data_IF_592075424188
#
_entry.id   IF_592075424188
#
_cell.length_a   1.000
_cell.length_b   1.000
_cell.length_c   1.000
_cell.angle_alpha   90.00
_cell.angle_beta   90.00
_cell.angle_gamma   90.00
#
_symmetry.space_group_name_H-M   'P 1'
#
loop_
_entity.id
_entity.type
_entity.pdbx_description
1 polymer ?
#
# COMPACT_ATOMS: atom_id res chain seq x y z
N UNK A 1 -5.28 -13.87 -10.91
CA UNK A 1 -4.22 -13.99 -12.10
C UNK A 1 -3.80 -12.62 -12.24
N UNK A 2 -2.28 -12.70 -11.95
CA UNK A 2 -1.42 -11.05 -11.83
C UNK A 2 -1.63 -10.36 -12.56
N UNK A 3 -2.14 -10.30 -13.80
CA UNK A 3 -2.14 -9.66 -15.03
C UNK A 3 -3.40 -8.59 -14.87
N UNK A 4 -4.58 -9.65 -14.44
CA UNK A 4 -5.73 -8.80 -13.60
C UNK A 4 -5.83 -7.70 -12.85
N UNK A 5 -4.63 -7.72 -11.46
CA UNK A 5 -4.64 -6.92 -10.39
C UNK A 5 -4.52 -5.91 -10.68
N UNK A 6 -4.18 -5.23 -11.81
CA UNK A 6 -3.44 -3.46 -12.10
C UNK A 6 -4.96 -2.93 -12.46
N UNK A 7 -6.01 -3.25 -13.38
CA UNK A 7 -6.80 -2.86 -13.53
C UNK A 7 -8.33 -2.50 -12.03
N UNK A 8 -8.11 -3.44 -11.11
CA UNK A 8 -8.90 -2.89 -10.17
C UNK A 8 -8.25 -1.99 -9.53
N UNK A 9 -6.67 -1.80 -8.99
CA UNK A 9 -6.23 -1.04 -9.14
C UNK A 9 -6.51 0.64 -9.53
N UNK A 10 -6.55 0.52 -10.84
CA UNK A 10 -6.83 1.17 -11.77
C UNK A 10 -8.17 1.75 -11.58
N UNK A 11 -9.05 1.19 -11.55
CA UNK A 11 -10.60 1.08 -10.83
C UNK A 11 -10.84 1.92 -9.36
N UNK A 12 -10.60 1.66 -8.82
CA UNK A 12 -9.95 1.93 -7.43
C UNK A 12 -9.72 3.52 -7.68
N UNK A 13 -8.64 3.52 -8.47
CA UNK A 13 -8.25 5.00 -8.30
C UNK A 13 -9.04 6.31 -8.98
N UNK A 14 -9.91 5.59 -10.08
CA UNK A 14 -11.20 6.59 -10.45
C UNK A 14 -12.48 6.63 -9.32
N UNK A 15 -12.68 5.33 -8.95
CA UNK A 15 -13.88 5.77 -7.79
C UNK A 15 -13.31 6.47 -6.70
N UNK A 16 -12.20 6.74 -6.56
CA UNK A 16 -11.37 7.40 -4.96
C UNK A 16 -11.81 8.75 -5.56
N UNK A 17 -11.30 8.85 -7.39
CA UNK A 17 -11.56 10.18 -7.92
C UNK A 17 -12.46 10.73 -7.85
N UNK A 18 -13.56 9.95 -8.15
CA UNK A 18 -15.04 10.66 -8.32
C UNK A 18 -15.16 10.89 -6.85
N UNK A 19 -15.38 10.59 -5.99
CA UNK A 19 -15.78 10.81 -4.32
C UNK A 19 -14.91 12.31 -4.19
N UNK A 20 -15.68 13.24 -4.53
CA UNK A 20 -15.01 14.60 -4.60
C UNK A 20 -15.97 15.69 -2.71
N UNK A 21 -16.40 14.26 -2.02
CA UNK A 21 -16.86 14.53 -0.96
C UNK A 21 -16.16 13.91 0.16
N UNK A 22 -14.79 13.48 -0.27
CA UNK A 22 -13.94 13.15 0.56
C UNK A 22 -12.95 13.72 0.73
N UNK A 23 -12.55 14.08 2.28
CA UNK A 23 -11.23 14.88 2.24
C UNK A 23 -10.59 15.01 1.49
N UNK A 24 -9.67 16.18 0.73
CA UNK A 24 -8.97 16.35 -0.28
C UNK A 24 -7.79 15.43 -0.48
N UNK A 25 -6.70 15.55 1.08
CA UNK A 25 -5.47 14.66 1.15
C UNK A 25 -5.93 13.24 1.11
N UNK A 26 -6.80 12.51 1.89
CA UNK A 26 -7.21 11.34 1.52
C UNK A 26 -7.30 10.39 0.27
N UNK A 27 -8.16 11.96 -0.67
CA UNK A 27 -8.35 11.27 -2.24
C UNK A 27 -6.91 11.55 -2.83
N UNK A 28 -6.54 12.86 -3.01
CA UNK A 28 -5.25 12.11 -3.77
C UNK A 28 -4.29 11.18 -3.14
N UNK A 29 -4.09 11.16 -1.81
CA UNK A 29 -3.17 9.87 -1.30
C UNK A 29 -3.73 8.72 -2.54
N UNK A 30 -5.43 8.58 -1.94
CA UNK A 30 -5.67 7.17 -2.95
C UNK A 30 -5.49 7.18 -3.88
N UNK A 31 -5.79 7.87 -4.67
CA UNK A 31 -5.12 8.02 -6.35
C UNK A 31 -3.94 7.41 -6.45
N UNK A 32 -3.28 8.66 -6.01
CA UNK A 32 -1.49 8.52 -5.92
C UNK A 32 -1.11 6.60 -5.99
N UNK A 33 -1.55 6.44 -4.27
CA UNK A 33 -1.21 5.32 -4.06
C UNK A 33 -1.69 3.59 -4.88
N UNK A 34 -3.08 3.97 -5.41
CA UNK A 34 -3.79 2.91 -6.45
C UNK A 34 -2.37 3.14 -7.77
N UNK A 35 -2.21 4.55 -8.56
CA UNK A 35 -1.86 4.96 -9.20
C UNK A 35 -0.05 3.77 -9.46
N UNK A 36 0.11 4.22 -7.74
CA UNK A 36 1.61 3.49 -7.86
C UNK A 36 1.68 2.17 -7.49
N UNK A 37 0.27 1.76 -6.95
CA UNK A 37 0.27 -0.15 -7.48
C UNK A 37 0.45 -0.26 -8.97
N UNK A 38 -0.72 0.33 -9.66
CA UNK A 38 -0.95 0.32 -10.81
C UNK A 38 0.16 -0.36 -11.42
N UNK A 39 1.19 1.03 -11.23
CA UNK A 39 2.59 0.57 -12.09
C UNK A 39 3.73 -0.14 -12.00
N UNK A 40 3.44 -0.05 -10.33
CA UNK A 40 4.24 -1.55 -9.92
C UNK A 40 3.65 -3.04 -10.98
N UNK A 41 2.65 -3.06 -10.30
CA UNK A 41 2.25 -4.50 -10.90
C UNK A 41 2.71 -4.58 -12.89
N UNK A 42 2.19 -3.29 -13.38
CA UNK A 42 1.98 -3.78 -14.74
C UNK A 42 3.60 -4.20 -15.17
N UNK A 43 4.36 -2.81 -14.35
CA UNK A 43 6.52 -3.26 -14.64
C UNK A 43 6.66 -4.90 -13.72
N UNK A 44 6.31 -5.03 -12.70
CA UNK A 44 6.34 -6.48 -12.65
C UNK A 44 5.85 -7.55 -13.83
N UNK A 45 4.78 -7.70 -13.86
CA UNK A 45 4.61 -8.71 -15.25
C UNK A 45 5.57 -8.38 -16.00
N UNK A 46 6.33 -7.44 -16.58
CA UNK A 46 7.06 -7.50 -17.50
C UNK A 46 8.46 -8.39 -17.27
N UNK A 47 8.60 -8.14 -15.90
CA UNK A 47 10.25 -8.57 -15.16
C UNK A 47 9.22 -10.20 -15.36
N UNK A 48 7.75 -10.57 -14.51
CA UNK A 48 7.18 -12.09 -14.88
C UNK A 48 7.72 -12.86 -16.22
N UNK A 49 7.44 -11.99 -17.20
CA UNK A 49 7.58 -12.31 -18.67
C UNK A 49 9.22 -13.05 -19.02
N UNK A 50 9.51 -12.39 -18.49
CA UNK A 50 11.38 -12.31 -18.65
C UNK A 50 12.02 -13.40 -18.33
N UNK A 51 11.15 -14.06 -16.63
CA UNK A 51 11.12 -14.77 -15.76
C UNK A 51 11.21 -16.15 -16.33
N UNK A 52 9.89 -16.42 -17.25
CA UNK A 52 9.64 -17.11 -18.11
C UNK A 52 10.06 -17.11 -19.39
N UNK A 53 11.00 -16.92 -19.55
CA UNK A 53 12.17 -16.63 -21.13
C UNK A 53 10.89 -16.53 -22.38
N UNK A 54 9.97 -15.49 -22.34
CA UNK A 54 9.50 -14.61 -23.40
C UNK A 54 9.65 -13.36 -23.57
N UNK A 55 10.89 -13.11 -22.90
CA UNK A 55 11.30 -11.57 -23.30
C UNK A 55 13.06 -11.68 -22.75
N UNK A 56 13.63 -11.64 -23.99
CA UNK A 56 15.13 -10.97 -23.49
C UNK A 56 15.43 -10.94 -22.02
N UNK A 57 16.40 -11.55 -21.83
CA UNK A 57 16.87 -10.93 -20.16
C UNK A 57 17.83 -9.71 -19.78
N UNK A 58 18.45 -9.59 -20.95
CA UNK A 58 19.24 -8.60 -21.37
C UNK A 58 18.24 -7.05 -21.63
N UNK A 59 16.82 -7.42 -22.27
CA UNK A 59 16.36 -5.76 -22.23
C UNK A 59 15.21 -5.52 -21.19
N UNK A 60 15.45 -4.27 -21.31
CA UNK A 60 14.35 -4.15 -20.11
C UNK A 60 15.23 -4.10 -18.51
N UNK A 61 16.61 -4.24 -18.01
CA UNK A 61 16.95 -4.47 -17.11
C UNK A 61 16.91 -3.47 -15.63
N UNK A 62 16.20 -2.03 -16.73
CA UNK A 62 15.74 -1.02 -15.79
C UNK A 62 14.72 -1.21 -14.59
N UNK A 63 13.56 -2.36 -15.55
CA UNK A 63 12.05 -2.44 -14.80
C UNK A 63 11.94 -2.57 -13.50
N UNK A 64 12.69 -3.42 -12.83
CA UNK A 64 12.62 -3.65 -11.55
C UNK A 64 12.61 -2.53 -10.40
N UNK A 65 13.92 -1.62 -10.93
CA UNK A 65 14.25 -0.31 -10.14
C UNK A 65 13.10 0.30 -10.44
N UNK A 66 12.43 0.68 -11.78
CA UNK A 66 10.71 1.71 -11.67
C UNK A 66 9.91 0.66 -11.36
N UNK A 67 9.77 -0.31 -10.83
CA UNK A 67 8.64 -0.55 -10.25
C UNK A 67 8.55 -0.54 -8.92
N UNK A 68 10.02 -0.67 -8.12
CA UNK A 68 10.29 -0.55 -6.32
C UNK A 68 10.00 0.73 -6.48
N UNK A 69 10.45 1.86 -7.71
CA UNK A 69 9.91 3.30 -7.52
C UNK A 69 8.48 3.51 -7.44
N UNK A 70 7.40 3.13 -8.07
CA UNK A 70 6.43 3.05 -8.05
C UNK A 70 5.81 2.75 -6.72
N UNK A 71 6.18 1.11 -6.50
CA UNK A 71 6.25 0.98 -5.37
C UNK A 71 6.48 1.78 -3.73
N UNK A 72 7.21 2.38 -4.20
CA UNK A 72 7.61 3.44 -2.96
C UNK A 72 6.39 4.50 -3.09
N UNK A 73 6.32 5.15 -4.05
CA UNK A 73 5.56 6.66 -4.34
C UNK A 73 4.12 5.88 -3.78
N UNK A 74 3.71 4.86 -4.05
CA UNK A 74 2.52 4.03 -3.57
C UNK A 74 2.67 4.37 -1.96
N UNK A 75 3.44 3.60 -1.18
CA UNK A 75 3.70 3.67 0.07
C UNK A 75 3.95 5.21 0.74
N UNK A 76 4.54 5.61 -0.16
CA UNK A 76 4.69 7.39 0.98
C UNK A 76 3.33 7.80 0.66
N UNK A 77 2.58 7.79 -0.12
CA UNK A 77 0.78 8.14 -0.33
C UNK A 77 0.20 7.25 1.11
N UNK A 78 0.69 5.99 0.88
CA UNK A 78 -0.04 5.20 1.92
C UNK A 78 0.10 5.90 3.65
N UNK A 79 1.00 6.07 3.84
CA UNK A 79 2.14 6.74 4.92
C UNK A 79 1.01 7.64 5.33
N UNK A 80 0.86 8.74 4.54
CA UNK A 80 0.51 10.21 4.67
C UNK A 80 -1.37 10.06 4.73
N UNK A 81 -1.43 9.03 4.20
CA UNK A 81 -3.14 8.49 3.96
C UNK A 81 -3.41 8.35 5.55
N UNK A 82 -2.33 7.08 6.16
CA UNK A 82 -3.18 6.83 7.40
C UNK A 82 -2.81 7.68 8.54
N UNK A 83 -1.51 9.06 8.40
CA UNK A 83 -1.44 9.51 9.11
C UNK A 83 -2.77 10.48 9.30
N UNK A 84 -3.23 11.18 7.92
CA UNK A 84 -4.47 11.65 8.23
C UNK A 84 -5.74 11.43 8.24
N UNK A 85 -5.91 9.95 7.92
CA UNK A 85 -6.85 8.69 8.57
C UNK A 85 -7.01 9.07 10.40
N UNK A 86 -5.63 9.00 10.81
CA UNK A 86 -5.39 9.00 12.29
C UNK A 86 -5.92 10.51 12.31
N UNK A 87 -5.90 11.47 12.17
CA UNK A 87 -5.98 12.70 12.44
C UNK A 87 -7.79 13.22 12.73
N UNK A 88 -8.09 12.86 11.39
CA UNK A 88 -9.28 12.90 11.23
C UNK A 88 -10.43 11.87 12.34
N UNK A 89 -9.69 11.01 12.36
CA UNK A 89 -10.70 10.16 12.90
C UNK A 89 -10.75 10.26 14.76
N UNK A 90 -9.29 10.66 15.28
CA UNK A 90 -9.31 11.09 16.89
C UNK A 90 -10.10 12.48 17.23
N UNK A 91 -9.92 13.71 15.69
CA UNK A 91 -10.72 14.82 15.79
C UNK A 91 -12.25 14.37 16.63
N UNK A 92 -13.10 13.40 15.76
CA UNK A 92 -14.08 13.27 15.59
C UNK A 92 -14.65 12.24 17.22
N UNK A 93 -13.18 11.67 17.44
CA UNK A 93 -13.51 10.83 18.80
C UNK A 93 -13.53 11.54 19.86
N UNK A 94 -12.76 13.02 19.74
CA UNK A 94 -12.70 13.99 20.98
C UNK A 94 -14.62 14.88 20.94
N UNK A 95 -14.72 15.26 19.84
CA UNK A 95 -16.09 15.70 20.00
C UNK A 95 -17.33 14.47 19.45
N UNK A 96 -17.27 13.21 20.33
CA UNK A 96 -17.87 12.18 20.53
C UNK A 96 -19.33 12.81 21.38
N UNK A 97 -20.24 12.81 20.83
CA UNK A 97 -21.71 12.80 21.66
C UNK A 97 -22.04 11.12 21.91
N UNK A 98 -23.22 11.09 22.67
CA UNK A 98 -23.98 10.02 22.90
C UNK A 98 -24.68 8.86 21.88
N UNK A 99 -24.34 9.95 20.68
CA UNK A 99 -25.09 9.09 19.30
C UNK A 99 -24.31 8.77 18.66
N UNK A 100 -22.87 8.75 19.11
CA UNK A 100 -21.47 8.46 18.09
C UNK A 100 -21.25 6.97 18.62
N UNK A 101 -21.06 6.69 17.45
CA UNK A 101 -20.41 5.47 17.44
C UNK A 101 -18.60 5.10 17.71
N UNK A 102 -18.84 5.01 18.40
CA UNK A 102 -17.23 5.51 19.69
C UNK A 102 -16.53 4.27 19.05
N UNK A 103 -16.99 2.97 18.87
CA UNK A 103 -16.45 1.41 18.60
C UNK A 103 -15.93 1.52 17.48
N UNK A 104 -16.94 1.77 16.53
CA UNK A 104 -16.22 2.20 15.00
C UNK A 104 -15.69 3.08 14.72
N UNK A 105 -15.31 4.36 15.48
CA UNK A 105 -14.34 5.59 15.20
C UNK A 105 -12.74 4.82 15.99
N UNK A 106 -12.59 3.87 16.61
CA UNK A 106 -12.06 3.33 17.80
C UNK A 106 -11.47 2.12 16.57
N UNK A 107 -11.80 1.15 15.96
CA UNK A 107 -11.10 0.34 14.71
C UNK A 107 -10.90 1.24 13.63
N UNK A 108 -11.70 2.37 13.42
CA UNK A 108 -10.61 3.21 11.79
C UNK A 108 -9.55 3.63 12.06
N UNK A 109 -9.01 3.96 14.07
CA UNK A 109 -8.13 4.45 14.44
C UNK A 109 -6.96 3.45 14.17
N UNK A 110 -7.41 2.02 14.72
CA UNK A 110 -6.49 1.06 15.02
C UNK A 110 -6.31 0.64 13.68
N UNK A 111 -7.06 0.61 12.52
CA UNK A 111 -6.90 0.34 11.49
C UNK A 111 -5.82 1.28 10.57
N UNK A 112 -6.07 2.47 10.78
CA UNK A 112 -5.16 3.35 10.42
C UNK A 112 -3.66 3.40 11.20
N UNK A 113 -3.29 3.35 12.72
CA UNK A 113 -2.35 2.72 13.03
C UNK A 113 -1.64 1.44 12.14
N UNK A 114 -2.62 0.64 12.41
CA UNK A 114 -1.84 -0.66 11.94
C UNK A 114 -1.35 -0.73 10.22
N UNK A 115 -2.07 -0.06 9.11
CA UNK A 115 -1.67 -0.02 8.27
C UNK A 115 -0.24 0.93 8.05
N UNK A 116 -0.32 2.44 8.76
CA UNK A 116 0.40 2.93 8.91
C UNK A 116 2.19 2.52 9.13
N UNK A 117 1.94 1.43 10.38
CA UNK A 117 3.49 0.29 10.59
C UNK A 117 3.75 -0.24 9.43
N UNK A 118 2.55 -0.50 8.87
CA UNK A 118 2.71 -1.89 7.54
C UNK A 118 2.84 -0.90 6.69
N UNK A 119 2.89 0.20 5.96
CA UNK A 119 3.52 1.16 5.37
C UNK A 119 4.96 1.22 5.49
N UNK A 120 5.29 1.84 6.49
CA UNK A 120 6.78 1.88 6.82
C UNK A 120 7.58 0.41 7.10
N UNK A 121 7.39 -0.59 7.21
CA UNK A 121 7.51 -1.89 7.43
C UNK A 121 8.31 -1.83 5.36
N UNK A 122 7.05 -1.68 4.77
CA UNK A 122 6.91 -2.05 3.29
C UNK A 122 8.55 -0.77 3.07
N UNK A 123 8.02 -0.27 3.57
CA UNK A 123 9.15 1.53 2.76
C UNK A 123 10.42 0.92 2.98
N UNK A 124 10.53 0.32 4.44
CA UNK A 124 12.01 -0.58 4.69
C UNK A 124 12.62 -1.14 3.50
N UNK A 125 11.67 -1.96 3.01
CA UNK A 125 11.77 -3.03 2.00
C UNK A 125 12.44 -2.28 0.43
N UNK A 126 11.75 -1.35 0.66
CA UNK A 126 11.52 -0.95 -0.87
C UNK A 126 12.64 0.23 -0.97
N UNK A 127 12.92 0.50 0.25
CA UNK A 127 14.44 1.44 -0.14
C UNK A 127 15.61 0.39 0.34
N UNK A 128 15.76 -0.16 0.75
CA UNK A 128 16.78 -1.44 0.45
C UNK A 128 16.68 -1.42 -1.03
N UNK A 129 15.47 -2.42 -1.54
CA UNK A 129 15.53 -2.83 -2.85
C UNK A 129 16.09 -2.03 -3.94
N UNK A 130 15.30 -0.52 -3.34
CA UNK A 130 16.17 0.57 -4.35
C UNK A 130 17.68 0.95 -4.07
N UNK A 131 18.45 0.43 -2.98
CA UNK A 131 20.16 0.57 -2.54
C UNK A 131 20.13 1.84 -2.28
N UNK A 132 18.83 2.05 -1.58
CA UNK A 132 19.27 3.48 -0.96
C UNK A 132 19.57 3.53 0.95
N UNK A 133 18.96 1.91 1.30
CA UNK A 133 19.73 1.99 2.51
C UNK A 133 20.21 0.71 2.31
N UNK A 134 21.14 0.12 3.62
CA UNK A 134 22.29 -0.99 3.03
C UNK A 134 22.39 -2.15 4.46
N UNK A 135 20.98 -2.19 4.59
CA UNK A 135 20.94 -3.16 5.72
C UNK A 135 21.32 -4.87 5.20
N UNK A 136 21.49 -5.52 6.32
CA UNK A 136 21.38 -6.72 5.69
C UNK A 136 19.94 -7.44 5.00
N UNK A 137 20.34 -8.65 4.21
CA UNK A 137 19.40 -9.08 3.86
C UNK A 137 18.63 -9.75 5.08
N UNK A 138 18.38 -10.35 6.27
CA UNK A 138 18.34 -11.21 7.25
C UNK A 138 17.21 -9.55 8.15
N UNK A 139 17.98 -8.21 7.76
CA UNK A 139 16.65 -7.57 8.40
C UNK A 139 15.76 -6.67 7.39
N UNK A 140 16.03 -7.04 6.42
CA UNK A 140 14.60 -6.80 5.24
C UNK A 140 14.05 -8.14 5.50
N UNK A 141 14.35 -8.87 5.47
CA UNK A 141 13.51 -10.36 5.68
C UNK A 141 12.59 -10.40 6.75
N UNK A 142 13.36 -10.10 7.83
CA UNK A 142 12.25 -9.93 8.97
C UNK A 142 11.38 -9.21 9.15
N UNK A 143 11.61 -7.72 8.38
CA UNK A 143 10.25 -6.85 8.00
C UNK A 143 9.43 -7.17 6.65
N UNK A 144 9.81 -8.10 5.82
CA UNK A 144 8.88 -8.93 5.37
C UNK A 144 8.26 -10.04 5.91
N UNK A 145 8.68 -10.82 6.96
CA UNK A 145 7.76 -11.64 7.72
C UNK A 145 6.78 -11.26 8.65
N UNK A 146 7.30 -10.20 9.01
CA UNK A 146 5.97 -9.28 9.87
C UNK A 146 4.84 -8.91 9.14
N UNK A 147 5.25 -8.42 7.71
CA UNK A 147 4.54 -7.69 7.18
C UNK A 147 3.44 -9.15 6.58
N UNK A 148 3.90 -10.25 6.45
CA UNK A 148 3.36 -11.42 5.43
C UNK A 148 2.24 -11.64 6.98
N UNK A 149 2.63 -11.99 8.25
CA UNK A 149 2.02 -12.34 9.17
C UNK A 149 0.89 -11.56 9.60
N UNK A 150 0.83 -10.40 9.20
CA UNK A 150 -0.04 -9.42 9.30
C UNK A 150 -1.20 -9.55 8.44
N UNK A 151 -0.37 -9.42 6.93
CA UNK A 151 -1.40 -9.86 5.14
C UNK A 151 -1.99 -11.31 5.91
N UNK A 152 -1.88 -12.36 6.27
CA UNK A 152 -2.03 -13.58 6.57
C UNK A 152 -3.24 -13.40 7.65
N UNK A 153 -3.05 -12.66 8.77
CA UNK A 153 -4.31 -12.43 10.07
C UNK A 153 -5.45 -11.44 9.12
N UNK A 154 -5.19 -10.89 8.32
CA UNK A 154 -5.86 -9.88 7.22
C UNK A 154 -7.04 -11.47 6.69
N UNK A 155 -6.30 -11.59 5.88
CA UNK A 155 -6.68 -13.02 4.63
C UNK A 155 -7.86 -13.58 5.90
N UNK A 156 -7.09 -14.22 7.17
CA UNK A 156 -8.02 -15.16 8.03
C UNK A 156 -9.34 -14.53 8.31
N UNK A 157 -8.70 -13.48 8.85
CA UNK A 157 -10.09 -12.47 9.52
C UNK A 157 -11.55 -12.16 8.18
N UNK A 158 -11.16 -11.93 6.81
CA UNK A 158 -11.84 -12.05 5.84
C UNK A 158 -12.60 -13.41 5.49
N UNK A 159 -11.76 -14.44 5.55
CA UNK A 159 -12.35 -15.54 5.74
C UNK A 159 -13.57 -16.21 6.53
N UNK A 160 -13.63 -15.57 7.78
CA UNK A 160 -14.96 -16.12 8.67
C UNK A 160 -16.12 -15.32 7.82
N UNK A 161 -16.50 -15.54 7.40
CA UNK A 161 -17.99 -15.58 6.70
C UNK A 161 -19.05 -16.36 7.96
#
# INVERSE_FOLDING_TARGET
MRFLKPLNHLQAASQAYDNKLMDPVLLYTTVIRNLGYFGYLSLDSITWFKMMGIVDSKKFTTVPTWASRFWLLGLIAGVINSVRTYKINNAKLEQADEKTDVDAINSKIYSAKRKFIWDLLDMFIALNSLNYLHFTEGDVGLAGTITSIMGLKDLWKATKV
#
